data_IF_592836123844
#
_entry.id   IF_592836123844
#
_cell.length_a   1.000
_cell.length_b   1.000
_cell.length_c   1.000
_cell.angle_alpha   90.00
_cell.angle_beta   90.00
_cell.angle_gamma   90.00
#
_symmetry.space_group_name_H-M   'P 1'
#
loop_
_entity.id
_entity.type
_entity.pdbx_description
1 polymer ?
#
# COMPACT_ATOMS: atom_id res chain seq x y z
N UNK A 1 -7.09 15.67 -8.81
CA UNK A 1 -6.12 14.30 -8.48
C UNK A 1 -6.50 13.32 -8.75
N UNK A 2 -5.71 12.27 -9.62
CA UNK A 2 -6.20 10.69 -9.37
C UNK A 2 -6.94 10.21 -8.65
N UNK A 3 -7.58 9.48 -9.09
CA UNK A 3 -8.15 8.33 -7.75
C UNK A 3 -7.72 7.16 -7.42
N UNK A 4 -6.49 7.11 -6.39
CA UNK A 4 -5.62 6.32 -5.84
C UNK A 4 -6.21 5.78 -4.65
N UNK A 5 -7.02 4.49 -4.18
CA UNK A 5 -7.39 4.00 -3.33
C UNK A 5 -6.23 3.20 -2.22
N UNK A 6 -5.43 2.88 -2.91
CA UNK A 6 -4.11 2.17 -2.79
C UNK A 6 -3.48 2.06 -3.70
N UNK A 7 -2.06 2.23 -2.63
CA UNK A 7 -0.21 2.74 -3.34
C UNK A 7 0.71 1.71 -2.67
N UNK A 8 1.90 1.11 -3.06
CA UNK A 8 3.07 0.53 -2.66
C UNK A 8 4.12 0.97 -3.38
N UNK A 9 4.68 1.57 -2.48
CA UNK A 9 6.35 1.61 -2.91
C UNK A 9 7.58 1.26 -2.13
N UNK A 10 8.89 1.46 -2.31
CA UNK A 10 9.84 1.02 -1.38
C UNK A 10 10.40 2.38 -1.51
N UNK A 11 11.34 2.39 -0.09
CA UNK A 11 12.53 3.19 -0.23
C UNK A 11 13.98 2.89 0.84
N UNK A 12 14.39 3.48 0.27
CA UNK A 12 16.17 3.52 0.55
C UNK A 12 16.68 4.57 1.65
N UNK A 13 17.39 4.14 2.86
CA UNK A 13 18.11 5.10 3.57
C UNK A 13 18.84 6.43 3.04
N UNK A 14 19.14 6.49 1.84
CA UNK A 14 19.92 7.72 1.64
C UNK A 14 19.18 8.45 0.76
N UNK A 15 17.61 7.99 0.38
CA UNK A 15 17.14 8.64 -0.43
C UNK A 15 17.50 9.41 -1.95
N UNK A 16 16.33 9.38 -2.61
CA UNK A 16 17.02 10.25 -4.05
C UNK A 16 16.36 11.35 -4.12
N UNK A 17 17.51 12.73 -4.16
CA UNK A 17 16.84 13.95 -4.34
C UNK A 17 16.24 14.05 -5.63
N UNK A 18 14.85 14.30 -5.24
CA UNK A 18 13.91 14.22 -6.74
C UNK A 18 14.51 15.56 -7.78
N UNK A 19 15.36 15.59 -9.03
CA UNK A 19 15.74 16.37 -9.58
C UNK A 19 14.61 17.56 -9.88
N UNK A 20 14.31 18.71 -9.42
CA UNK A 20 13.94 19.67 -9.86
C UNK A 20 12.38 19.65 -8.96
N UNK A 21 12.23 18.86 -8.03
CA UNK A 21 11.20 18.89 -7.07
C UNK A 21 11.78 19.70 -5.58
N UNK A 22 10.68 20.55 -5.33
CA UNK A 22 10.55 21.34 -3.89
C UNK A 22 10.41 20.50 -2.62
N UNK A 23 9.67 18.84 -2.84
CA UNK A 23 9.65 17.67 -2.21
C UNK A 23 11.08 17.08 -1.55
N UNK A 24 11.35 17.25 -0.21
CA UNK A 24 12.13 16.79 0.65
C UNK A 24 12.90 15.27 -0.17
N UNK A 25 14.26 14.73 0.35
CA UNK A 25 14.63 13.29 -0.15
C UNK A 25 13.68 12.19 0.59
N UNK A 26 13.34 11.72 -1.16
CA UNK A 26 12.10 10.42 -0.84
C UNK A 26 12.82 9.27 0.17
N UNK A 27 13.13 9.21 1.58
CA UNK A 27 14.51 8.85 1.88
C UNK A 27 13.38 7.33 3.05
N UNK A 28 13.61 6.38 3.76
CA UNK A 28 12.95 5.59 4.57
C UNK A 28 12.73 6.86 6.11
N UNK A 29 13.27 7.65 6.41
CA UNK A 29 13.63 8.91 7.45
C UNK A 29 12.24 9.74 7.27
N UNK A 30 11.96 10.12 5.87
CA UNK A 30 10.71 10.87 5.39
C UNK A 30 10.05 10.55 5.44
N UNK A 31 9.81 8.60 5.39
CA UNK A 31 8.32 8.20 5.71
C UNK A 31 7.79 8.21 7.39
N UNK A 32 8.97 7.74 7.88
CA UNK A 32 8.82 7.81 9.55
C UNK A 32 8.50 8.82 10.06
N UNK A 33 9.17 9.98 9.40
CA UNK A 33 8.54 11.71 10.35
C UNK A 33 7.37 11.92 9.46
N UNK A 34 6.95 11.40 8.14
CA UNK A 34 5.71 12.11 7.99
C UNK A 34 4.68 10.97 8.50
N UNK A 35 4.40 10.11 8.64
CA UNK A 35 3.85 8.77 9.84
C UNK A 35 3.91 9.53 11.20
N UNK A 36 5.26 9.86 11.70
CA UNK A 36 5.08 10.35 13.06
C UNK A 36 4.19 11.82 13.01
N UNK A 37 4.28 12.83 12.27
CA UNK A 37 3.35 13.69 11.86
C UNK A 37 4.63 14.92 12.50
N UNK A 38 5.77 14.61 12.23
CA UNK A 38 7.11 15.60 12.45
C UNK A 38 7.33 16.70 11.77
N UNK A 39 7.20 17.99 11.92
CA UNK A 39 6.68 19.55 10.90
C UNK A 39 7.47 19.46 10.06
N UNK A 40 8.68 19.17 9.86
CA UNK A 40 9.77 18.70 8.68
C UNK A 40 8.80 17.91 7.30
N UNK A 41 8.32 17.29 7.73
CA UNK A 41 7.73 16.38 7.02
C UNK A 41 5.75 15.91 7.10
N UNK A 42 5.05 16.81 7.64
CA UNK A 42 3.84 17.13 7.23
C UNK A 42 3.23 18.14 6.76
N UNK A 43 4.02 19.40 5.87
CA UNK A 43 3.98 20.97 6.11
C UNK A 43 2.17 21.15 5.00
N UNK A 44 1.89 20.07 4.81
CA UNK A 44 0.55 20.32 4.17
C UNK A 44 -0.52 20.42 5.12
N UNK A 45 -0.33 19.74 6.59
CA UNK A 45 -1.23 19.93 7.45
C UNK A 45 -1.25 20.82 8.98
N UNK A 46 -2.38 21.90 8.51
CA UNK A 46 -2.60 22.82 9.66
C UNK A 46 -2.18 22.31 10.95
N UNK A 47 -2.74 21.23 11.33
CA UNK A 47 -2.73 21.04 13.09
C UNK A 47 -2.57 19.08 12.71
N UNK A 48 -1.59 19.19 12.42
CA UNK A 48 -1.38 16.94 12.83
C UNK A 48 -1.90 16.39 13.65
N UNK A 49 -2.82 15.82 13.68
CA UNK A 49 -3.03 14.57 14.96
C UNK A 49 -1.92 14.00 15.36
N UNK A 50 -2.26 13.40 16.45
CA UNK A 50 -1.03 12.57 17.09
C UNK A 50 -1.68 11.02 16.31
N UNK A 51 -0.59 10.42 15.70
CA UNK A 51 -0.44 9.34 15.15
C UNK A 51 -1.09 8.26 15.91
N UNK A 52 -2.30 7.70 14.82
CA UNK A 52 -3.64 6.42 15.54
C UNK A 52 -2.19 5.48 15.01
N UNK A 53 -1.94 4.19 15.98
CA UNK A 53 -0.84 2.94 15.76
C UNK A 53 -1.84 1.82 15.99
N UNK A 54 -2.61 1.57 14.81
CA UNK A 54 -3.13 0.25 14.96
C UNK A 54 -2.77 -1.15 14.94
N UNK A 55 -1.73 -0.90 15.24
CA UNK A 55 -0.32 -2.34 15.35
C UNK A 55 1.16 -1.96 14.98
N UNK A 56 1.51 -2.94 15.72
CA UNK A 56 3.21 -2.71 16.37
C UNK A 56 3.45 -4.07 16.55
N UNK A 57 4.33 -4.89 16.71
CA UNK A 57 5.04 -5.97 17.43
C UNK A 57 4.97 -5.87 18.96
N UNK A 58 5.50 -4.61 19.50
CA UNK A 58 6.04 -4.84 21.16
C UNK A 58 4.95 -4.06 21.74
N UNK A 59 3.77 -3.67 21.18
CA UNK A 59 2.41 -3.36 21.80
C UNK A 59 2.63 -1.46 22.02
N UNK A 60 3.94 -0.61 21.31
CA UNK A 60 3.70 0.14 21.37
C UNK A 60 2.82 1.31 20.73
N UNK A 61 3.26 2.81 21.02
CA UNK A 61 1.59 3.28 20.49
C UNK A 61 2.24 4.66 20.09
N UNK A 62 1.64 5.47 19.54
CA UNK A 62 1.93 6.62 18.99
C UNK A 62 2.74 6.64 18.25
N UNK A 63 3.69 8.15 18.90
CA UNK A 63 5.12 8.40 18.20
C UNK A 63 6.28 7.57 18.58
N UNK A 64 6.66 7.30 19.74
CA UNK A 64 7.26 6.14 20.35
C UNK A 64 7.26 4.85 19.55
N UNK A 65 6.23 4.14 18.96
CA UNK A 65 5.96 3.48 18.34
C UNK A 65 6.61 3.27 16.86
N UNK A 66 6.61 4.13 16.56
CA UNK A 66 7.17 4.66 15.41
C UNK A 66 8.87 4.57 15.30
N UNK A 67 9.00 5.69 16.44
CA UNK A 67 10.50 5.80 16.16
C UNK A 67 11.26 4.28 16.92
N UNK A 68 10.34 3.75 17.97
CA UNK A 68 10.95 1.86 17.99
C UNK A 68 11.39 1.65 16.87
N UNK A 69 10.33 1.56 15.69
CA UNK A 69 10.39 0.61 14.38
C UNK A 69 10.95 2.00 13.54
N UNK A 70 11.47 2.60 13.54
CA UNK A 70 13.01 3.21 12.82
C UNK A 70 13.64 2.96 13.11
N UNK A 71 14.06 2.67 14.50
CA UNK A 71 15.45 2.31 15.36
C UNK A 71 15.57 1.03 14.88
N UNK A 72 14.72 -0.24 14.91
CA UNK A 72 15.03 -1.51 14.57
C UNK A 72 15.29 -1.48 12.79
N UNK A 73 14.59 -0.84 12.00
CA UNK A 73 14.73 -0.42 10.81
C UNK A 73 16.43 -0.36 10.07
N UNK A 74 16.89 0.25 10.51
CA UNK A 74 17.91 1.26 11.02
C UNK A 74 19.31 0.00 11.13
N UNK A 75 19.35 -0.30 12.31
CA UNK A 75 20.12 -1.52 12.77
C UNK A 75 19.99 -2.71 11.98
N UNK A 76 18.93 -3.30 11.71
CA UNK A 76 18.78 -4.09 10.40
C UNK A 76 19.54 -3.67 9.14
N UNK A 77 18.82 -2.84 8.46
CA UNK A 77 19.65 -2.26 7.83
C UNK A 77 20.81 -2.18 7.33
N UNK A 78 22.08 -1.62 8.84
CA UNK A 78 22.96 -1.36 8.77
C UNK A 78 23.72 -3.00 8.79
N UNK A 79 22.87 -3.74 9.39
CA UNK A 79 23.66 -5.30 9.64
C UNK A 79 23.44 -6.01 8.36
N UNK A 80 22.56 -5.63 7.20
CA UNK A 80 22.45 -6.37 6.38
C UNK A 80 23.97 -6.38 5.42
N UNK A 81 23.99 -7.79 4.94
CA UNK A 81 25.15 -8.25 3.93
C UNK A 81 24.54 -8.76 2.70
N UNK A 82 25.17 -8.92 1.86
CA UNK A 82 24.78 -9.23 0.67
C UNK A 82 26.04 -10.18 -0.49
N UNK A 83 25.68 -10.90 -0.63
CA UNK A 83 26.92 -12.03 -1.31
C UNK A 83 27.42 -11.31 -2.40
N UNK A 84 28.53 -11.29 -2.99
CA UNK A 84 29.41 -10.75 -3.94
C UNK A 84 29.76 -11.97 -4.88
N UNK A 85 28.50 -11.78 -6.21
CA UNK A 85 28.96 -12.88 -6.98
C UNK A 85 29.59 -13.13 -8.18
N UNK A 86 30.07 -11.79 -8.28
CA UNK A 86 30.99 -11.64 -9.22
C UNK A 86 32.33 -11.15 -8.84
N UNK A 87 33.62 -10.53 -9.90
CA UNK A 87 34.67 -10.37 -9.85
C UNK A 87 35.86 -10.92 -8.76
N UNK A 88 36.97 -10.35 -8.46
CA UNK A 88 37.95 -11.02 -7.52
C UNK A 88 37.37 -11.42 -5.96
N UNK A 89 36.29 -10.37 -5.72
CA UNK A 89 35.84 -10.98 -4.76
C UNK A 89 34.91 -12.01 -4.17
N UNK A 90 34.29 -12.50 -5.46
CA UNK A 90 33.38 -13.67 -5.31
C UNK A 90 33.49 -14.76 -4.32
N UNK A 91 32.25 -14.71 -3.39
CA UNK A 91 32.37 -15.88 -2.91
C UNK A 91 32.49 -14.95 -0.93
N UNK A 92 32.77 -13.44 -1.32
CA UNK A 92 32.37 -12.91 0.11
C UNK A 92 31.10 -12.31 -0.05
N UNK A 93 30.84 -11.53 0.90
CA UNK A 93 30.10 -10.90 1.52
C UNK A 93 30.86 -9.42 1.41
N UNK A 94 29.58 -8.05 1.65
CA UNK A 94 29.63 -6.81 1.36
C UNK A 94 28.20 -5.89 2.31
N UNK A 95 28.32 -4.94 3.12
CA UNK A 95 27.35 -3.80 3.69
C UNK A 95 26.68 -3.80 2.19
N UNK A 96 25.30 -3.69 2.30
CA UNK A 96 24.16 -3.46 2.22
C UNK A 96 24.37 -1.92 1.59
N UNK A 97 24.49 -1.48 0.14
CA UNK A 97 24.24 -0.11 0.20
C UNK A 97 23.20 0.63 0.94
N UNK A 98 23.57 2.22 0.83
CA UNK A 98 22.63 2.97 1.35
C UNK A 98 21.27 3.29 0.47
N UNK A 99 21.77 3.32 -0.44
CA UNK A 99 20.98 4.00 -1.79
C UNK A 99 19.58 2.06 -2.01
N UNK A 100 19.87 0.72 -1.28
CA UNK A 100 19.18 -0.09 -1.36
C UNK A 100 17.92 0.05 -0.73
N UNK A 101 16.77 -0.52 -1.32
CA UNK A 101 15.35 -0.07 -0.70
C UNK A 101 15.52 -1.13 0.23
N UNK A 102 14.96 -0.63 1.54
CA UNK A 102 15.51 -1.20 2.64
C UNK A 102 13.78 -1.09 3.55
N UNK A 103 12.98 -0.03 2.89
CA UNK A 103 11.51 -0.20 3.30
C UNK A 103 10.20 -0.42 2.12
N UNK A 104 9.18 -1.21 2.46
CA UNK A 104 8.50 -1.11 1.91
C UNK A 104 7.12 -0.26 2.69
N UNK A 105 6.83 0.85 1.39
CA UNK A 105 5.47 1.57 2.40
C UNK A 105 4.31 1.63 1.33
N UNK A 106 3.13 0.69 1.56
CA UNK A 106 1.96 1.39 1.46
C UNK A 106 1.26 2.04 1.82
N UNK A 107 0.10 2.26 0.89
CA UNK A 107 -1.05 3.06 1.65
C UNK A 107 -2.41 2.66 0.92
N UNK A 108 -3.62 2.36 1.75
CA UNK A 108 -4.88 2.37 1.90
C UNK A 108 -5.66 3.27 2.20
N UNK A 109 -6.44 3.81 1.49
CA UNK A 109 -7.61 4.95 1.21
C UNK A 109 -8.59 4.53 1.58
N UNK A 110 -9.20 4.74 2.60
CA UNK A 110 -10.75 5.14 2.71
C UNK A 110 -11.58 5.64 1.72
N UNK A 111 -12.86 5.24 1.57
CA UNK A 111 -13.74 6.39 0.32
C UNK A 111 -13.83 7.29 0.53
N UNK A 112 -14.76 7.12 2.36
CA UNK A 112 -15.72 8.29 2.86
C UNK A 112 -14.74 9.37 3.40
N UNK A 113 -15.24 10.87 3.33
CA UNK A 113 -14.23 12.06 4.33
C UNK A 113 -14.13 11.34 5.65
N UNK A 114 -13.02 12.05 6.43
CA UNK A 114 -13.31 12.37 7.75
C UNK A 114 -13.99 13.05 8.19
N UNK A 115 -14.99 12.22 8.96
CA UNK A 115 -16.21 12.87 10.35
C UNK A 115 -17.77 12.47 9.35
N UNK A 116 -17.62 11.56 8.37
CA UNK A 116 -18.80 11.24 7.38
C UNK A 116 -18.86 9.49 7.44
N UNK A 117 -17.96 9.03 7.32
CA UNK A 117 -17.66 7.67 7.07
C UNK A 117 -18.35 6.73 8.97
N UNK A 118 -18.26 5.46 8.61
CA UNK A 118 -18.85 4.45 9.57
C UNK A 118 -17.50 4.08 9.90
N UNK A 119 -17.09 4.30 11.30
CA UNK A 119 -15.59 3.75 12.07
C UNK A 119 -15.70 1.97 11.81
N UNK A 120 -16.71 2.32 12.09
CA UNK A 120 -17.27 -0.21 12.61
C UNK A 120 -16.72 -0.46 11.01
N UNK A 121 -17.64 -0.03 9.82
CA UNK A 121 -17.13 -0.40 8.55
C UNK A 121 -15.70 0.17 8.23
N UNK A 122 -15.23 0.84 8.30
CA UNK A 122 -13.84 1.47 7.99
C UNK A 122 -12.88 0.74 8.45
N UNK A 123 -12.79 0.10 10.23
CA UNK A 123 -12.24 -0.57 10.64
C UNK A 123 -12.44 -2.35 10.27
N UNK A 124 -13.64 -2.54 10.04
CA UNK A 124 -13.44 -4.14 9.33
C UNK A 124 -12.69 -4.18 7.91
N UNK A 125 -13.08 -2.97 7.39
CA UNK A 125 -12.35 -2.97 5.97
C UNK A 125 -10.36 -2.87 6.44
N UNK A 126 -10.27 -2.11 6.98
CA UNK A 126 -8.55 -2.32 7.48
C UNK A 126 -8.08 -3.64 7.99
N UNK A 127 -9.32 -4.47 8.81
CA UNK A 127 -8.71 -5.52 9.13
C UNK A 127 -8.45 -6.68 8.14
N UNK A 128 -9.33 -6.86 6.99
CA UNK A 128 -9.44 -7.17 5.87
C UNK A 128 -8.40 -6.84 5.09
N UNK A 129 -7.89 -6.17 5.09
CA UNK A 129 -6.63 -5.32 3.89
C UNK A 129 -5.67 -6.03 4.76
N UNK A 130 -5.35 -6.04 6.28
CA UNK A 130 -4.35 -6.34 6.75
C UNK A 130 -3.78 -7.92 6.60
N UNK A 131 -4.92 -8.16 7.21
CA UNK A 131 -4.85 -9.70 7.12
C UNK A 131 -4.19 -10.15 5.76
N UNK A 132 -4.93 -9.80 4.78
CA UNK A 132 -4.10 -9.71 3.25
C UNK A 132 -2.65 -9.04 2.89
N UNK A 133 -2.36 -7.94 3.36
CA UNK A 133 -1.26 -7.73 3.74
C UNK A 133 0.17 -8.78 4.15
N UNK A 134 -0.65 -8.98 5.09
CA UNK A 134 0.29 -10.05 5.96
C UNK A 134 0.72 -11.26 5.53
N UNK A 135 -0.43 -11.76 4.76
CA UNK A 135 -0.59 -13.07 3.71
C UNK A 135 0.78 -12.74 3.12
N UNK A 136 0.57 -11.47 2.32
CA UNK A 136 1.23 -10.89 0.91
C UNK A 136 2.94 -11.16 1.58
N UNK A 137 2.93 -10.39 2.48
CA UNK A 137 4.40 -10.43 3.23
C UNK A 137 5.25 -11.22 2.79
N UNK A 138 4.30 -12.41 4.32
CA UNK A 138 4.78 -13.65 4.57
C UNK A 138 5.30 -13.91 3.55
N UNK A 139 4.11 -14.44 2.73
CA UNK A 139 4.74 -15.56 1.42
C UNK A 139 5.94 -14.73 0.66
N UNK A 140 6.12 -13.69 0.59
CA UNK A 140 7.43 -13.25 0.37
C UNK A 140 8.77 -13.23 0.84
N UNK A 141 8.31 -13.22 2.15
CA UNK A 141 9.72 -13.22 3.36
C UNK A 141 9.84 -12.40 3.82
N UNK A 142 9.22 -11.54 4.22
CA UNK A 142 8.87 -10.21 4.76
C UNK A 142 8.09 -10.28 6.25
N UNK A 143 8.04 -9.32 7.05
CA UNK A 143 7.32 -9.13 7.92
C UNK A 143 6.65 -7.80 7.74
N UNK A 144 5.45 -7.53 8.08
CA UNK A 144 4.46 -6.45 8.57
C UNK A 144 5.57 -5.46 9.86
N UNK A 145 5.47 -4.10 10.01
CA UNK A 145 6.59 -4.07 11.19
C UNK A 145 5.50 -2.76 11.73
N UNK A 146 4.62 -1.89 11.44
CA UNK A 146 4.06 -0.55 11.95
C UNK A 146 2.90 -0.50 10.59
N UNK A 147 1.69 -0.29 11.38
CA UNK A 147 0.20 0.19 11.09
C UNK A 147 -0.05 1.43 11.52
N UNK A 148 -0.72 2.18 10.89
CA UNK A 148 -0.54 3.62 11.45
C UNK A 148 -2.11 4.24 10.44
N UNK A 149 -3.44 4.43 10.76
CA UNK A 149 -4.12 4.89 10.39
C UNK A 149 -4.18 6.76 10.67
N UNK A 150 -3.96 7.46 9.42
CA UNK A 150 -4.32 8.97 9.46
C UNK A 150 -5.90 9.25 9.27
N UNK A 151 -6.41 10.47 10.30
CA UNK A 151 -7.78 10.64 10.63
C UNK A 151 -7.76 12.38 10.64
N UNK A 152 -6.80 12.75 10.30
CA UNK A 152 -6.49 14.56 9.92
C UNK A 152 -5.86 14.58 8.18
N UNK A 153 -6.46 14.43 7.56
CA UNK A 153 -6.24 14.70 5.87
C UNK A 153 -8.15 14.21 5.71
N UNK A 154 -8.01 14.74 4.60
CA UNK A 154 -9.36 14.54 3.61
C UNK A 154 -10.33 13.22 3.59
N UNK A 155 -9.52 12.38 3.39
CA UNK A 155 -9.86 11.01 3.80
C UNK A 155 -9.00 10.13 4.90
N UNK A 156 -9.75 8.92 5.32
CA UNK A 156 -8.72 8.59 6.19
C UNK A 156 -8.38 7.18 5.22
N UNK A 157 -6.64 7.27 6.07
CA UNK A 157 -6.21 6.19 5.36
C UNK A 157 -5.10 5.50 6.06
N UNK A 158 -4.67 3.95 5.65
CA UNK A 158 -3.95 3.82 6.57
C UNK A 158 -2.44 3.20 5.39
N UNK A 159 -1.46 3.36 6.43
CA UNK A 159 -0.04 2.97 5.85
C UNK A 159 0.57 1.73 6.73
N UNK A 160 1.21 1.08 5.99
CA UNK A 160 1.48 -0.01 6.50
C UNK A 160 3.07 -0.37 6.13
N UNK A 161 3.75 -0.45 7.08
CA UNK A 161 5.43 -0.31 6.84
C UNK A 161 5.72 -1.87 6.44
N UNK A 162 6.59 -2.73 5.87
CA UNK A 162 7.09 -3.90 5.69
C UNK A 162 8.46 -3.55 5.42
N UNK A 163 9.50 -5.04 6.03
CA UNK A 163 10.65 -5.38 5.84
C UNK A 163 11.03 -6.78 5.49
N UNK A 164 12.32 -7.15 4.96
CA UNK A 164 12.58 -8.84 5.17
C UNK A 164 13.86 -8.96 6.06
N UNK A 165 14.17 -9.39 6.38
CA UNK A 165 15.53 -9.96 7.17
C UNK A 165 16.57 -9.44 6.34
N UNK A 166 16.96 -10.15 5.07
CA UNK A 166 17.92 -9.40 4.09
C UNK A 166 18.02 -8.33 4.19
N UNK A 167 17.28 -7.55 4.42
CA UNK A 167 17.09 -5.89 4.39
C UNK A 167 16.68 -5.56 3.23
N UNK A 168 17.18 -5.78 2.19
CA UNK A 168 17.17 -5.65 0.50
C UNK A 168 15.12 -5.73 0.48
N UNK A 169 14.29 -4.92 0.22
CA UNK A 169 12.80 -5.47 -0.26
C UNK A 169 12.21 -5.46 -1.11
N UNK A 170 12.72 -5.39 -2.25
CA UNK A 170 12.32 -5.10 -3.90
C UNK A 170 11.67 -6.76 -3.87
N UNK A 171 11.67 -7.98 -3.36
CA UNK A 171 10.35 -8.61 -3.58
C UNK A 171 9.23 -9.10 -2.96
N UNK A 172 8.92 -7.68 -1.77
CA UNK A 172 8.03 -7.36 -1.42
C UNK A 172 7.36 -6.39 -2.16
N UNK A 173 7.71 -5.80 -3.29
CA UNK A 173 7.01 -5.10 -4.59
C UNK A 173 6.50 -5.84 -5.60
N UNK A 174 5.22 -6.19 -5.62
CA UNK A 174 4.68 -7.27 -6.59
C UNK A 174 5.35 -6.81 -8.47
N UNK A 175 5.36 -5.48 -8.37
CA UNK A 175 5.75 -5.08 -9.78
C UNK A 175 7.12 -5.37 -10.25
N UNK A 176 8.00 -5.08 -8.95
CA UNK A 176 9.67 -5.23 -9.37
C UNK A 176 9.84 -6.62 -8.98
N UNK A 177 9.32 -7.38 -8.14
CA UNK A 177 9.39 -8.68 -8.34
C UNK A 177 9.20 -9.55 -9.76
N UNK A 178 7.74 -9.40 -10.13
CA UNK A 178 7.49 -9.93 -11.15
C UNK A 178 8.14 -9.25 -12.48
N UNK A 179 8.99 -7.62 -12.19
CA UNK A 179 9.83 -7.98 -13.14
C UNK A 179 11.53 -8.32 -13.21
N UNK A 180 11.93 -8.61 -12.26
CA UNK A 180 13.22 -9.15 -11.81
C UNK A 180 12.78 -10.95 -12.01
N UNK A 181 12.21 -11.58 -11.92
CA UNK A 181 11.83 -12.62 -12.32
C UNK A 181 11.70 -12.79 -13.71
N UNK A 182 11.52 -12.68 -14.05
CA UNK A 182 11.40 -12.25 -15.81
C UNK A 182 13.02 -11.98 -16.37
N UNK A 183 13.82 -10.66 -15.67
CA UNK A 183 14.79 -10.54 -16.40
C UNK A 183 15.65 -11.88 -16.28
N UNK A 184 15.55 -12.48 -15.01
CA UNK A 184 16.35 -13.89 -14.55
C UNK A 184 16.21 -15.12 -15.29
N UNK A 185 14.89 -15.16 -16.22
CA UNK A 185 14.46 -16.13 -17.48
C UNK A 185 14.86 -15.22 -18.03
N UNK A 186 15.36 -14.80 -18.48
CA UNK A 186 16.55 -13.93 -19.66
C UNK A 186 15.14 -13.37 -20.81
N UNK A 187 14.56 -12.29 -20.05
CA UNK A 187 13.48 -11.63 -20.84
C UNK A 187 14.63 -10.44 -20.84
N UNK A 188 13.56 -9.46 -22.24
CA UNK A 188 14.31 -8.27 -22.21
C UNK A 188 13.79 -7.04 -21.23
N UNK A 189 14.05 -6.21 -21.07
CA UNK A 189 13.76 -4.61 -20.39
C UNK A 189 12.11 -3.90 -20.49
N UNK A 190 12.01 -4.28 -21.97
CA UNK A 190 10.59 -3.79 -22.20
C UNK A 190 9.51 -5.20 -21.92
N UNK A 191 9.62 -5.98 -21.90
CA UNK A 191 8.92 -7.56 -21.43
C UNK A 191 8.98 -6.88 -19.86
N UNK A 192 9.85 -7.00 -19.17
CA UNK A 192 9.70 -6.87 -17.84
C UNK A 192 8.93 -5.50 -17.25
N UNK A 193 9.05 -4.10 -18.04
CA UNK A 193 8.26 -3.29 -17.96
C UNK A 193 6.53 -3.81 -17.90
N UNK A 194 6.79 -4.53 -18.79
CA UNK A 194 5.27 -4.99 -19.11
C UNK A 194 4.58 -6.22 -17.99
N UNK A 195 5.69 -6.93 -17.73
CA UNK A 195 5.36 -7.77 -16.53
C UNK A 195 4.96 -7.00 -15.03
N UNK A 196 6.08 -5.95 -14.95
CA UNK A 196 5.79 -4.50 -13.56
C UNK A 196 4.24 -4.23 -13.84
N UNK A 197 3.86 -3.67 -15.20
CA UNK A 197 2.64 -3.49 -15.34
C UNK A 197 1.38 -3.75 -14.88
N UNK A 198 1.45 -5.52 -15.60
CA UNK A 198 0.82 -6.49 -15.29
C UNK A 198 0.12 -6.86 -13.87
N UNK A 199 1.81 -7.15 -13.38
CA UNK A 199 1.44 -7.27 -11.89
C UNK A 199 0.66 -6.16 -10.87
N UNK A 200 1.17 -5.25 -11.47
CA UNK A 200 0.82 -3.86 -10.07
C UNK A 200 -0.76 -3.45 -10.68
N UNK A 201 -1.36 -3.64 -11.76
CA UNK A 201 -2.85 -3.66 -12.06
C UNK A 201 -3.70 -5.06 -11.16
N UNK A 202 -3.20 -6.48 -11.22
CA UNK A 202 -3.23 -7.63 -10.63
C UNK A 202 -3.58 -7.17 -9.32
N UNK A 203 -2.28 -6.59 -8.90
CA UNK A 203 -2.25 -6.10 -7.42
C UNK A 203 -3.35 -5.01 -6.57
N UNK A 204 -3.79 -3.85 -7.70
CA UNK A 204 -5.02 -3.24 -7.56
C UNK A 204 -6.09 -4.17 -7.24
N UNK A 205 -6.26 -5.29 -8.30
CA UNK A 205 -7.58 -5.70 -8.78
C UNK A 205 -7.87 -6.48 -7.53
N UNK A 206 -6.68 -7.22 -6.77
CA UNK A 206 -7.07 -8.04 -5.84
C UNK A 206 -7.21 -7.31 -4.25
N UNK A 207 -6.89 -5.50 -4.40
CA UNK A 207 -6.92 -4.93 -3.41
C UNK A 207 -8.39 -4.51 -3.07
N UNK A 208 -9.35 -3.87 -4.49
CA UNK A 208 -10.55 -3.67 -4.97
C UNK A 208 -11.77 -4.95 -4.83
N UNK A 209 -11.03 -6.79 -4.48
CA UNK A 209 -11.78 -7.16 -4.62
C UNK A 209 -12.27 -7.54 -3.07
N UNK A 210 -11.48 -7.08 -2.31
CA UNK A 210 -11.67 -6.75 -0.58
C UNK A 210 -12.52 -5.05 -0.53
N UNK A 211 -11.92 -4.48 -0.84
CA UNK A 211 -12.64 -2.96 -1.12
C UNK A 211 -14.12 -2.40 -1.95
N UNK A 212 -14.11 -3.66 -2.84
CA UNK A 212 -15.58 -3.63 -3.02
C UNK A 212 -16.33 -3.63 -1.84
N UNK A 213 -16.80 -5.07 -1.30
CA UNK A 213 -17.45 -5.29 0.03
C UNK A 213 -17.75 -3.94 0.50
N UNK A 214 -16.93 -2.77 0.50
CA UNK A 214 -17.12 -1.59 1.67
C UNK A 214 -17.23 -0.82 0.64
N UNK A 215 -18.19 -1.00 -0.34
CA UNK A 215 -18.39 0.33 -1.32
C UNK A 215 -17.52 1.21 -1.95
N UNK A 216 -16.53 0.17 -1.97
CA UNK A 216 -15.45 1.89 -2.79
C UNK A 216 -15.44 1.04 -4.17
N UNK A 217 -14.67 1.71 -4.92
CA UNK A 217 -14.80 1.91 -6.87
C UNK A 217 -13.40 1.45 -6.75
N UNK A 218 -13.06 0.92 -7.99
CA UNK A 218 -11.53 0.43 -8.55
C UNK A 218 -11.23 1.79 -9.26
N UNK A 219 -11.87 2.25 -9.84
CA UNK A 219 -11.51 2.92 -10.88
C UNK A 219 -12.36 4.74 -10.34
N UNK A 220 -11.49 5.76 -10.65
CA UNK A 220 -12.07 6.74 -10.01
C UNK A 220 -12.84 7.79 -11.57
N UNK A 221 -13.57 8.77 -11.01
CA UNK A 221 -14.27 9.45 -12.31
C UNK A 221 -13.53 9.75 -13.50
N UNK A 222 -12.49 10.55 -13.34
CA UNK A 222 -11.36 10.69 -14.21
C UNK A 222 -11.03 9.99 -15.21
N UNK A 223 -10.69 8.64 -14.59
CA UNK A 223 -10.29 6.89 -15.73
C UNK A 223 -11.24 6.89 -16.79
N UNK A 224 -12.55 7.09 -16.15
CA UNK A 224 -13.87 6.65 -16.66
C UNK A 224 -14.31 7.86 -17.34
N UNK A 225 -13.94 9.21 -17.69
CA UNK A 225 -14.64 10.15 -17.96
C UNK A 225 -15.60 10.83 -17.51
N UNK A 226 -16.14 10.46 -16.32
CA UNK A 226 -17.63 10.25 -15.70
C UNK A 226 -17.76 11.85 -15.33
N UNK A 227 -18.72 12.22 -15.56
CA UNK A 227 -19.61 13.69 -15.01
C UNK A 227 -19.54 13.68 -13.49
N UNK A 228 -19.37 14.52 -12.66
CA UNK A 228 -19.77 14.47 -11.10
C UNK A 228 -20.92 13.65 -10.93
N UNK A 229 -21.92 13.80 -11.49
CA UNK A 229 -23.37 13.22 -11.14
C UNK A 229 -23.37 11.91 -11.37
N UNK A 230 -22.66 11.35 -12.36
CA UNK A 230 -22.61 9.95 -13.26
C UNK A 230 -21.51 8.87 -12.07
N UNK A 231 -20.55 10.09 -11.37
CA UNK A 231 -19.60 9.40 -10.41
C UNK A 231 -20.75 9.37 -9.29
N UNK A 232 -21.79 9.95 -8.71
CA UNK A 232 -22.27 10.01 -7.81
C UNK A 232 -23.21 8.93 -7.51
N UNK A 233 -24.06 8.90 -8.74
CA UNK A 233 -25.22 7.49 -8.51
C UNK A 233 -23.97 5.97 -8.64
N UNK A 234 -23.01 6.19 -9.33
CA UNK A 234 -21.93 4.94 -9.29
C UNK A 234 -21.42 4.70 -7.83
N UNK A 235 -21.01 5.36 -6.92
CA UNK A 235 -20.66 5.42 -5.83
C UNK A 235 -21.89 5.25 -4.71
N UNK A 236 -23.09 5.83 -4.78
CA UNK A 236 -24.25 5.09 -4.34
C UNK A 236 -24.76 3.88 -4.62
N UNK A 237 -24.40 3.14 -6.13
CA UNK A 237 -24.50 1.96 -6.55
C UNK A 237 -23.56 0.89 -5.71
N UNK A 238 -22.28 1.17 -5.84
CA UNK A 238 -21.41 0.53 -5.13
C UNK A 238 -21.70 0.57 -2.97
N UNK A 239 -22.40 1.77 -2.82
CA UNK A 239 -22.60 1.78 -1.61
C UNK A 239 -24.00 0.84 -1.35
N UNK A 240 -25.04 0.82 -1.84
CA UNK A 240 -26.17 -0.35 -2.03
C UNK A 240 -25.49 -1.56 -2.15
N UNK A 241 -24.83 -2.53 -2.99
CA UNK A 241 -24.22 -3.23 -3.36
C UNK A 241 -23.55 -3.58 -1.85
N UNK A 242 -22.99 -2.69 -1.07
CA UNK A 242 -22.33 -3.02 0.22
C UNK A 242 -22.99 -3.70 0.80
N UNK A 243 -23.79 -2.90 1.44
CA UNK A 243 -25.10 -2.85 2.20
C UNK A 243 -25.93 -4.31 2.09
N UNK A 244 -26.39 -4.58 0.49
CA UNK A 244 -26.72 -5.97 0.57
C UNK A 244 -26.15 -7.17 0.99
N UNK A 245 -24.29 -6.95 0.49
CA UNK A 245 -23.41 -7.88 1.30
C UNK A 245 -23.95 -7.90 2.60
N UNK A 246 -23.40 -7.03 3.33
CA UNK A 246 -23.44 -7.65 4.60
C UNK A 246 -24.78 -8.09 5.34
N UNK A 247 -25.86 -7.55 4.45
CA UNK A 247 -27.70 -8.21 5.06
C UNK A 247 -27.48 -9.64 4.57
N UNK A 248 -26.82 -10.36 3.37
CA UNK A 248 -26.83 -11.38 2.83
C UNK A 248 -25.69 -12.25 4.24
N UNK A 249 -24.69 -11.63 4.85
CA UNK A 249 -23.73 -12.70 5.30
C UNK A 249 -24.45 -12.51 6.99
N UNK A 250 -25.24 -11.68 7.38
CA UNK A 250 -25.98 -11.43 8.49
C UNK A 250 -27.25 -12.53 8.47
N UNK A 251 -27.69 -12.85 7.29
CA UNK A 251 -28.50 -13.67 7.11
C UNK A 251 -28.46 -15.44 6.79
N UNK A 252 -27.09 -15.26 6.50
CA UNK A 252 -26.04 -16.41 6.18
C UNK A 252 -26.70 -16.84 4.92
N UNK A 253 -27.05 -16.10 4.15
CA UNK A 253 -27.38 -16.61 2.61
C UNK A 253 -25.88 -16.70 1.63
N UNK A 254 -25.57 -17.90 1.85
CA UNK A 254 -24.39 -18.00 0.42
C UNK A 254 -24.33 -17.93 -0.97
N UNK A 255 -26.07 -17.63 -1.49
CA UNK A 255 -26.30 -17.55 -2.83
C UNK A 255 -26.71 -16.32 -3.19
N UNK A 256 -27.36 -15.25 -1.89
CA UNK A 256 -26.94 -14.05 -2.21
C UNK A 256 -25.40 -13.57 -2.31
N UNK A 257 -24.85 -13.47 -1.22
CA UNK A 257 -23.08 -13.56 -1.03
C UNK A 257 -22.78 -13.46 -2.46
N UNK A 258 -23.22 -14.25 -3.30
CA UNK A 258 -21.78 -15.18 -4.54
C UNK A 258 -22.19 -13.88 -5.99
N UNK A 259 -24.04 -13.95 -5.99
CA UNK A 259 -24.73 -12.79 -6.69
C UNK A 259 -23.85 -11.75 -6.61
N UNK A 260 -24.14 -11.23 -5.49
CA UNK A 260 -23.78 -9.45 -4.93
C UNK A 260 -22.38 -9.89 -5.04
N UNK A 261 -21.10 -10.17 -5.07
CA UNK A 261 -19.91 -10.32 -4.98
C UNK A 261 -19.54 -10.61 -6.68
N UNK A 262 -20.59 -11.27 -7.61
CA UNK A 262 -20.26 -10.83 -9.13
C UNK A 262 -20.80 -9.82 -9.39
N UNK A 263 -21.93 -9.42 -8.73
CA UNK A 263 -22.71 -7.62 -9.25
C UNK A 263 -21.24 -6.40 -9.10
N UNK A 264 -20.34 -6.97 -7.30
CA UNK A 264 -19.25 -6.21 -7.68
C UNK A 264 -18.00 -5.72 -8.35
N UNK A 265 -17.81 -7.08 -8.59
CA UNK A 265 -16.94 -7.58 -9.81
C UNK A 265 -17.05 -6.95 -11.11
N UNK A 266 -18.50 -6.63 -11.31
CA UNK A 266 -18.59 -6.86 -12.71
C UNK A 266 -18.11 -5.31 -13.43
N UNK A 267 -16.97 -5.44 -14.58
CA UNK A 267 -16.18 -4.11 -14.74
C UNK A 267 -17.26 -2.97 -15.13
N UNK A 268 -17.15 -2.06 -15.00
CA UNK A 268 -17.91 -0.71 -15.56
C UNK A 268 -16.30 -0.07 -16.44
N UNK A 269 -16.33 -1.16 -17.84
CA UNK A 269 -15.34 -1.08 -18.34
C UNK A 269 -15.49 -0.07 -19.72
N UNK A 270 -14.70 1.16 -19.74
CA UNK A 270 -14.23 1.71 -20.54
C UNK A 270 -13.49 0.85 -21.55
N UNK A 271 -13.64 -0.04 -22.48
CA UNK A 271 -12.71 -0.62 -23.29
C UNK A 271 -11.31 0.90 -23.82
N UNK A 272 -10.00 0.65 -23.40
CA UNK A 272 -9.46 1.64 -24.02
C UNK A 272 -8.57 1.23 -25.64
N UNK A 273 -9.20 2.26 -26.45
CA UNK A 273 -8.71 1.81 -27.51
C UNK A 273 -7.73 1.28 -27.79
N UNK A 274 -7.64 0.27 -29.14
CA UNK A 274 -6.54 -0.72 -29.74
C UNK A 274 -5.17 0.75 -30.17
#
# INVERSE_FOLDING_TARGET
MAFQFAHISTFSRSGKAASGSKRGSSSTRSIFGELAREEEHCPHIEAPAAPLVLWERSGLTGRDAIRAVELRHDEQAAAARVAVTAGKAAGSTRALRRDAHTLRADVYSWHEPVGKHDDEWMLAWIDEIMARVGEEVAAAGGQVELVVLHMDEAFPHVHVLSTVPEGRVDQLHPGRRAKAELIAAGGTDKEGNRAYKSAMRRWQDDVNKISAKYGQARLGPGRRRLSRTEWKQEQASYQSLSRAYYAALASGDPDAIEVINQAMQAPGTPQEPS
#
